data_IF_994872368761
#
_entry.id   IF_994872368761
#
_cell.length_a   1.000
_cell.length_b   1.000
_cell.length_c   1.000
_cell.angle_alpha   90.00
_cell.angle_beta   90.00
_cell.angle_gamma   90.00
#
_symmetry.space_group_name_H-M   'P 1'
#
loop_
_entity.id
_entity.type
_entity.pdbx_description
1 polymer ?
#
# COMPACT_ATOMS: atom_id res chain seq x y z
N UNK A 1 2.32 -8.80 -15.98
CA UNK A 1 1.66 -9.65 -14.58
C UNK A 1 0.62 -8.48 -14.36
N UNK A 2 -0.96 -9.09 -13.54
CA UNK A 2 -1.85 -8.37 -12.92
C UNK A 2 -1.43 -8.80 -11.75
N UNK A 3 -0.96 -7.73 -10.58
CA UNK A 3 -0.64 -7.67 -8.90
C UNK A 3 -1.70 -7.00 -7.96
N UNK A 4 -1.34 -7.56 -6.91
CA UNK A 4 -1.64 -6.77 -5.67
C UNK A 4 -0.78 -6.10 -4.73
N UNK A 5 -1.02 -4.92 -4.46
CA UNK A 5 0.16 -4.43 -3.83
C UNK A 5 -0.15 -4.18 -2.17
N UNK A 6 0.56 -5.24 -1.41
CA UNK A 6 0.43 -4.49 0.41
C UNK A 6 0.72 -3.06 0.32
N UNK A 7 -0.04 -2.00 1.08
CA UNK A 7 0.15 -0.79 0.74
C UNK A 7 0.08 -0.16 2.23
N UNK A 8 0.78 0.45 2.86
CA UNK A 8 0.81 1.23 3.91
C UNK A 8 0.60 2.52 3.76
N UNK A 9 0.67 3.54 2.74
CA UNK A 9 0.56 4.89 2.29
C UNK A 9 1.72 5.57 3.11
N UNK A 10 2.89 4.70 3.56
CA UNK A 10 4.31 5.05 3.56
C UNK A 10 4.91 4.67 2.30
N UNK A 11 6.33 5.44 2.51
CA UNK A 11 7.19 5.69 0.97
C UNK A 11 7.55 4.60 0.59
N UNK A 12 8.02 3.33 1.25
CA UNK A 12 8.64 2.39 0.72
C UNK A 12 7.48 1.52 -0.15
N UNK A 13 6.04 1.32 0.58
CA UNK A 13 4.74 0.55 -0.14
C UNK A 13 4.80 1.32 -1.51
N UNK A 14 4.21 2.71 -1.34
CA UNK A 14 4.57 3.94 -2.49
C UNK A 14 5.42 3.60 -3.63
N UNK A 15 6.74 3.81 -3.31
CA UNK A 15 7.87 2.92 -4.28
C UNK A 15 7.75 2.06 -4.57
N UNK A 16 7.15 0.20 -4.07
CA UNK A 16 7.35 -0.63 -4.38
C UNK A 16 5.70 -0.92 -5.48
N UNK A 17 5.04 0.18 -5.54
CA UNK A 17 4.15 0.50 -6.23
C UNK A 17 4.23 0.90 -8.14
N UNK A 18 5.74 2.02 -7.69
CA UNK A 18 5.76 2.72 -9.03
C UNK A 18 6.60 1.78 -9.27
N UNK A 19 7.61 1.25 -8.97
CA UNK A 19 8.47 0.14 -9.40
C UNK A 19 8.01 -1.03 -10.46
N UNK A 20 6.70 -1.14 -9.63
CA UNK A 20 5.91 -2.75 -10.45
C UNK A 20 5.32 -1.70 -11.32
N UNK A 21 4.61 -1.11 -11.44
CA UNK A 21 4.32 0.04 -12.62
C UNK A 21 5.44 0.00 -13.75
N UNK A 22 6.66 0.83 -13.15
CA UNK A 22 7.55 0.98 -14.28
C UNK A 22 7.75 -0.37 -14.90
N UNK A 23 8.45 -1.52 -14.52
CA UNK A 23 8.52 -3.02 -14.80
C UNK A 23 7.33 -3.41 -15.55
N UNK A 24 6.46 -2.53 -16.24
CA UNK A 24 5.26 -3.01 -17.03
C UNK A 24 4.22 -3.98 -16.06
N UNK A 25 4.26 -3.97 -15.25
CA UNK A 25 2.98 -4.87 -14.00
C UNK A 25 1.37 -3.72 -14.46
N UNK A 26 0.94 -4.74 -14.34
CA UNK A 26 -0.90 -3.56 -13.77
C UNK A 26 -1.19 -4.06 -12.32
N UNK A 27 -0.96 -3.06 -11.79
CA UNK A 27 -1.36 -3.16 -10.03
C UNK A 27 -2.61 -2.59 -10.10
N UNK A 28 -3.61 -3.99 -9.91
CA UNK A 28 -4.91 -3.66 -10.06
C UNK A 28 -6.00 -3.50 -8.49
N UNK A 29 -4.86 -3.63 -7.32
CA UNK A 29 -5.16 -3.57 -6.38
C UNK A 29 -4.19 -3.18 -5.04
N UNK A 30 -4.52 -1.90 -4.62
CA UNK A 30 -3.62 -1.43 -3.13
C UNK A 30 -4.78 -2.26 -1.96
N UNK A 31 -3.61 -2.98 -0.99
CA UNK A 31 -4.20 -3.65 -0.27
C UNK A 31 -3.54 -3.13 1.25
N UNK A 32 -4.41 -2.66 1.93
CA UNK A 32 -4.24 -2.07 3.21
C UNK A 32 -4.84 -3.04 4.43
N UNK A 33 -3.71 -3.35 5.37
CA UNK A 33 -3.87 -3.91 6.64
C UNK A 33 -4.68 -2.55 7.92
N UNK A 34 -5.63 -3.15 8.52
CA UNK A 34 -5.89 -2.04 9.75
C UNK A 34 -5.50 -3.03 10.85
N UNK A 35 -4.88 -3.16 11.72
CA UNK A 35 -4.20 -3.71 12.80
C UNK A 35 -5.21 -3.56 13.76
N UNK A 36 -5.57 -4.59 14.54
CA UNK A 36 -6.39 -4.28 15.69
C UNK A 36 -5.09 -3.67 17.01
N UNK A 37 -4.17 -4.17 17.18
CA UNK A 37 -2.54 -4.17 17.61
C UNK A 37 -2.00 -2.86 17.28
N UNK A 38 -2.69 -1.53 18.58
CA UNK A 38 -1.78 -0.49 17.72
C UNK A 38 0.15 -0.10 18.28
N UNK A 39 0.07 -1.49 18.69
CA UNK A 39 2.18 -2.01 18.96
C UNK A 39 2.52 -2.90 17.74
N UNK A 40 1.69 -3.48 17.04
CA UNK A 40 1.92 -3.79 16.14
C UNK A 40 3.72 -4.19 15.33
N UNK A 41 4.31 -5.26 15.22
CA UNK A 41 5.64 -4.93 14.66
C UNK A 41 5.66 -5.65 13.27
N UNK A 42 4.44 -5.88 13.04
CA UNK A 42 4.32 -6.81 11.59
C UNK A 42 3.69 -5.62 10.88
N UNK A 43 2.67 -4.48 11.01
CA UNK A 43 1.82 -3.89 10.09
C UNK A 43 1.78 -2.40 10.58
N UNK A 44 2.09 -1.49 9.70
CA UNK A 44 2.31 -0.43 9.87
C UNK A 44 0.83 0.24 9.93
N UNK A 45 0.11 0.90 10.69
CA UNK A 45 -0.70 1.30 11.66
C UNK A 45 -0.95 3.07 11.71
N UNK A 46 0.30 3.79 12.25
CA UNK A 46 -0.03 5.21 11.61
C UNK A 46 -0.58 5.43 10.70
N UNK A 47 -1.72 6.36 10.59
CA UNK A 47 -2.07 7.16 9.39
C UNK A 47 -3.16 6.13 8.10
N UNK A 48 -3.10 4.86 8.30
CA UNK A 48 -3.61 3.68 7.96
C UNK A 48 -4.71 4.31 7.04
N UNK A 49 -5.76 4.88 7.30
CA UNK A 49 -7.07 5.28 7.56
C UNK A 49 -7.01 6.09 6.09
N UNK A 50 -5.71 6.65 5.77
CA UNK A 50 -5.65 8.14 5.06
C UNK A 50 -5.34 7.27 3.39
N UNK A 51 -5.43 5.94 3.80
CA UNK A 51 -4.51 5.53 2.36
C UNK A 51 -5.45 5.54 1.53
N UNK A 52 -7.00 5.80 1.95
CA UNK A 52 -8.26 5.28 0.88
C UNK A 52 -7.41 6.86 -0.24
N UNK A 53 -7.20 7.72 0.36
CA UNK A 53 -6.58 9.19 -0.65
C UNK A 53 -5.96 9.00 -1.11
N UNK A 54 -5.21 8.23 -0.84
CA UNK A 54 -3.38 7.95 -1.77
C UNK A 54 -4.05 6.80 -3.41
N UNK A 55 -5.49 5.86 -2.40
CA UNK A 55 -5.76 4.96 -3.75
C UNK A 55 -6.83 5.63 -4.42
N UNK A 56 -7.12 6.81 -3.99
CA UNK A 56 -7.93 7.40 -4.99
C UNK A 56 -7.16 8.20 -5.96
N UNK A 57 -5.95 8.68 -5.40
CA UNK A 57 -5.13 9.54 -6.26
C UNK A 57 -4.41 9.06 -7.71
N UNK A 58 -4.38 7.50 -7.42
CA UNK A 58 -3.64 6.48 -8.13
C UNK A 58 -3.98 6.23 -9.00
#
# INVERSE_FOLDING_TARGET
>A
MELAALFSGGKDSTFAVYEALKRGHKVKYLISIVSRNPESYMFHYPDIEYTRYQAEAM
#
